data_IF_837939483109
#
_entry.id   IF_837939483109
#
_cell.length_a   1.000
_cell.length_b   1.000
_cell.length_c   1.000
_cell.angle_alpha   90.00
_cell.angle_beta   90.00
_cell.angle_gamma   90.00
#
_symmetry.space_group_name_H-M   'P 1'
#
loop_
_entity.id
_entity.type
_entity.pdbx_description
1 polymer ?
#
# COMPACT_ATOMS: atom_id res chain seq x y z
N UNK A 1 7.49 -10.94 18.02
CA UNK A 1 8.18 -9.89 17.32
C UNK A 1 8.88 -8.47 18.33
N UNK A 2 9.45 -8.07 17.93
CA UNK A 2 10.27 -7.04 19.27
C UNK A 2 9.67 -5.28 18.51
N UNK A 3 9.71 -4.40 18.90
CA UNK A 3 9.87 -2.85 18.32
C UNK A 3 10.97 -3.29 17.49
N UNK A 4 10.39 -2.61 16.22
CA UNK A 4 11.65 -1.87 15.36
C UNK A 4 12.91 -1.00 16.09
N UNK A 5 13.80 -1.26 15.45
CA UNK A 5 15.22 -0.25 15.58
C UNK A 5 15.88 0.10 14.77
N UNK A 6 15.81 -0.07 13.36
CA UNK A 6 16.59 -0.19 12.30
C UNK A 6 15.62 -0.10 10.98
N UNK A 7 15.71 0.95 9.90
CA UNK A 7 15.07 0.96 9.23
C UNK A 7 16.21 0.49 7.55
N UNK A 8 16.02 -0.61 6.59
CA UNK A 8 16.24 -0.92 5.59
C UNK A 8 16.13 -0.79 4.16
N UNK A 9 15.54 0.37 4.10
CA UNK A 9 15.01 0.87 3.25
C UNK A 9 15.97 1.55 2.04
N UNK A 10 16.81 1.68 2.56
CA UNK A 10 18.46 2.64 1.87
C UNK A 10 19.18 1.51 1.36
N UNK A 11 19.27 0.34 1.64
CA UNK A 11 19.91 -0.76 1.14
C UNK A 11 19.03 -2.02 0.51
N UNK A 12 20.13 -2.63 0.00
CA UNK A 12 19.31 -3.57 -1.75
C UNK A 12 18.93 -3.18 -2.80
N UNK A 13 17.83 -3.44 -3.27
CA UNK A 13 16.34 -2.83 -4.05
C UNK A 13 16.09 -1.58 -3.64
N UNK A 14 16.12 -0.85 -2.59
CA UNK A 14 15.48 0.24 -2.15
C UNK A 14 16.34 2.05 -3.26
N UNK A 15 17.43 1.76 -3.15
CA UNK A 15 17.99 3.05 -4.19
C UNK A 15 17.81 2.64 -5.68
N UNK A 16 17.38 1.34 -5.93
CA UNK A 16 16.90 0.81 -7.51
C UNK A 16 15.81 1.14 -8.06
N UNK A 17 14.87 1.12 -6.65
CA UNK A 17 13.22 1.28 -6.68
C UNK A 17 13.05 3.12 -6.90
N UNK A 18 13.95 3.80 -6.12
CA UNK A 18 14.23 5.55 -6.34
C UNK A 18 14.60 5.85 -7.65
N UNK A 19 15.38 5.02 -7.94
CA UNK A 19 16.73 5.48 -9.25
C UNK A 19 15.27 5.39 -10.45
N UNK A 20 14.84 4.34 -10.64
CA UNK A 20 13.62 4.07 -11.41
C UNK A 20 12.31 5.09 -11.42
N UNK A 21 12.31 5.62 -10.37
CA UNK A 21 10.61 6.12 -10.03
C UNK A 21 11.46 8.04 -10.35
N UNK A 22 11.99 8.26 -9.54
CA UNK A 22 13.01 9.67 -10.16
C UNK A 22 13.40 9.89 -11.34
N UNK A 23 13.93 8.66 -12.09
CA UNK A 23 14.65 8.60 -13.53
C UNK A 23 13.22 8.78 -14.11
N UNK A 24 12.01 8.34 -14.27
CA UNK A 24 10.59 8.61 -14.99
C UNK A 24 10.69 10.03 -15.07
N UNK A 25 10.24 10.74 -14.07
CA UNK A 25 10.26 12.14 -13.96
C UNK A 25 11.53 13.05 -14.55
N UNK A 26 12.45 12.39 -14.38
CA UNK A 26 14.20 13.28 -14.86
C UNK A 26 14.16 12.98 -16.82
N UNK A 27 13.60 11.73 -17.11
CA UNK A 27 13.74 11.54 -18.22
C UNK A 27 12.71 12.52 -19.00
N UNK A 28 11.20 12.52 -18.81
CA UNK A 28 10.31 13.09 -18.76
C UNK A 28 9.19 11.85 -19.38
N UNK A 29 9.37 11.13 -18.73
CA UNK A 29 8.12 9.68 -19.08
C UNK A 29 7.12 10.37 -17.88
N UNK A 30 7.19 10.93 -16.67
CA UNK A 30 6.61 11.25 -15.97
C UNK A 30 6.15 12.49 -15.05
N UNK A 31 5.55 13.20 -14.68
CA UNK A 31 5.54 14.91 -14.53
C UNK A 31 5.73 14.37 -12.87
N UNK A 32 6.19 15.34 -12.53
CA UNK A 32 6.59 15.91 -10.88
C UNK A 32 4.91 16.47 -10.54
N UNK A 33 4.40 15.79 -9.89
CA UNK A 33 3.17 16.57 -9.62
C UNK A 33 3.05 16.50 -7.61
N UNK A 34 3.81 16.43 -7.39
CA UNK A 34 4.41 16.71 -5.70
C UNK A 34 3.87 15.48 -5.61
N UNK A 35 2.77 15.64 -4.12
CA UNK A 35 2.71 14.72 -2.87
C UNK A 35 1.32 14.40 -2.75
N UNK A 36 0.08 15.57 -3.73
CA UNK A 36 -1.07 15.23 -3.58
C UNK A 36 -1.87 14.25 -4.73
N UNK A 37 -3.19 13.29 -4.48
CA UNK A 37 -3.95 12.36 -5.45
C UNK A 37 -4.63 13.43 -6.36
N UNK A 38 -4.71 14.82 -6.05
CA UNK A 38 -5.81 15.13 -6.80
C UNK A 38 -5.38 15.36 -8.47
N UNK A 39 -3.67 15.54 -8.00
CA UNK A 39 -3.43 16.45 -9.34
C UNK A 39 -2.82 14.99 -10.16
N UNK A 40 -2.90 13.95 -9.90
CA UNK A 40 -2.33 12.51 -10.29
C UNK A 40 -3.49 11.75 -11.28
N UNK A 41 -4.76 12.30 -10.29
CA UNK A 41 -6.18 11.49 -10.69
C UNK A 41 -6.17 12.84 -11.78
N UNK A 42 -6.26 14.16 -12.15
CA UNK A 42 -6.35 15.45 -12.79
C UNK A 42 -6.00 14.72 -14.02
N UNK A 43 -4.88 14.88 -14.19
CA UNK A 43 -3.99 14.40 -15.65
C UNK A 43 -4.29 12.76 -16.10
N UNK A 44 -4.78 11.87 -15.23
CA UNK A 44 -5.21 10.46 -15.72
C UNK A 44 -6.17 10.67 -16.63
N UNK A 45 -7.54 11.56 -15.97
CA UNK A 45 -9.00 11.59 -16.35
C UNK A 45 -8.80 12.31 -17.56
N UNK A 46 -7.65 13.57 -17.74
CA UNK A 46 -7.39 14.57 -18.66
C UNK A 46 -6.90 13.50 -20.03
N UNK A 47 -6.36 12.29 -19.78
CA UNK A 47 -5.78 11.64 -20.56
C UNK A 47 -4.54 11.71 -21.23
N UNK A 48 -3.66 12.67 -20.42
CA UNK A 48 -2.65 13.45 -20.26
C UNK A 48 -1.27 12.17 -19.24
N UNK A 49 -1.71 11.06 -19.03
CA UNK A 49 -1.06 10.20 -18.66
C UNK A 49 -1.36 8.52 -19.28
N UNK A 50 -1.01 7.63 -19.67
CA UNK A 50 -1.55 6.63 -19.79
C UNK A 50 -1.77 5.37 -18.88
N UNK A 51 -0.77 5.62 -17.84
CA UNK A 51 -0.66 4.81 -16.70
C UNK A 51 -0.52 5.71 -15.53
N UNK A 52 -1.58 5.11 -14.33
CA UNK A 52 -1.58 5.36 -12.96
C UNK A 52 -1.47 4.73 -12.09
N UNK A 53 -0.67 5.14 -10.83
CA UNK A 53 -0.02 4.36 -9.78
C UNK A 53 -0.60 4.85 -8.45
N UNK A 54 -1.85 4.12 -8.12
CA UNK A 54 -2.86 4.60 -7.27
C UNK A 54 -3.77 3.59 -6.12
N UNK A 55 -4.10 3.32 -5.06
CA UNK A 55 -4.94 2.69 -4.21
C UNK A 55 -6.11 2.12 -4.85
N UNK A 56 -5.70 0.58 -5.03
CA UNK A 56 -6.88 -0.16 -4.96
C UNK A 56 -8.91 0.04 -4.82
N UNK A 57 -8.57 0.94 -3.66
CA UNK A 57 -9.72 1.65 -3.19
C UNK A 57 -10.39 2.73 -4.34
N UNK A 58 -9.09 3.23 -4.84
CA UNK A 58 -9.24 4.33 -6.03
C UNK A 58 -10.31 3.65 -6.62
N UNK A 59 -10.00 2.40 -7.46
CA UNK A 59 -10.39 1.52 -8.74
C UNK A 59 -11.45 2.11 -9.36
N UNK A 60 -12.81 1.98 -8.84
CA UNK A 60 -14.11 1.96 -9.09
C UNK A 60 -14.17 3.77 -9.14
N UNK A 61 -13.99 4.86 -8.78
CA UNK A 61 -13.94 6.32 -8.88
C UNK A 61 -12.81 6.42 -10.31
N UNK A 62 -11.85 5.48 -10.52
CA UNK A 62 -11.19 5.81 -11.97
C UNK A 62 -11.96 5.36 -12.88
N UNK A 63 -12.36 4.08 -12.77
CA UNK A 63 -12.87 3.46 -13.71
C UNK A 63 -14.43 4.38 -14.11
N UNK A 64 -15.22 4.56 -13.03
CA UNK A 64 -16.73 5.13 -13.28
C UNK A 64 -16.09 6.60 -14.05
N UNK A 65 -15.44 7.52 -13.61
CA UNK A 65 -14.91 8.93 -13.70
C UNK A 65 -14.30 9.17 -15.47
N UNK A 66 -13.36 8.06 -15.58
CA UNK A 66 -13.08 8.44 -17.12
C UNK A 66 -14.00 8.18 -18.17
N UNK A 67 -13.81 8.77 -19.16
CA UNK A 67 -14.42 8.70 -20.21
C UNK A 67 -13.81 7.52 -21.45
N UNK A 68 -12.94 6.60 -21.04
CA UNK A 68 -12.69 5.88 -21.63
C UNK A 68 -12.19 4.72 -21.39
N UNK A 69 -11.88 3.56 -21.70
CA UNK A 69 -11.16 1.99 -21.04
C UNK A 69 -10.43 2.32 -20.16
N UNK A 70 -10.54 1.88 -19.10
CA UNK A 70 -9.37 1.73 -17.81
C UNK A 70 -9.34 0.39 -17.92
N UNK A 71 -8.26 -0.38 -17.78
CA UNK A 71 -7.40 -2.03 -17.13
C UNK A 71 -6.52 -1.32 -15.92
N UNK A 72 -6.67 -2.84 -15.36
CA UNK A 72 -5.85 -2.82 -14.52
C UNK A 72 -4.89 -3.82 -14.22
N UNK A 73 -3.44 -3.85 -13.85
CA UNK A 73 -2.41 -4.68 -13.87
C UNK A 73 -1.96 -4.86 -12.87
N UNK A 74 -0.82 -5.90 -12.62
CA UNK A 74 0.22 -6.51 -11.50
C UNK A 74 0.98 -5.42 -11.63
N UNK A 75 1.33 -4.99 -9.79
CA UNK A 75 2.55 -4.21 -10.22
C UNK A 75 4.05 -4.29 -10.98
N UNK A 76 4.33 -3.92 -11.89
CA UNK A 76 5.54 -3.87 -12.38
C UNK A 76 6.36 -4.16 -11.20
N UNK A 77 7.66 -5.20 -11.55
CA UNK A 77 9.10 -4.74 -10.86
C UNK A 77 9.73 -5.20 -11.53
N UNK A 78 11.46 -4.91 -11.18
CA UNK A 78 12.27 -4.42 -12.29
C UNK A 78 12.72 -6.23 -12.35
N UNK A 79 13.22 -6.09 -14.05
CA UNK A 79 13.86 -7.13 -14.77
C UNK A 79 15.38 -7.80 -14.16
N UNK A 80 15.77 -7.33 -12.61
CA UNK A 80 16.65 -8.14 -12.07
C UNK A 80 16.42 -8.72 -11.08
N UNK A 81 14.41 -8.47 -10.74
CA UNK A 81 14.06 -9.45 -9.76
C UNK A 81 13.32 -10.27 -9.73
N UNK A 82 12.69 -11.32 -9.45
CA UNK A 82 11.75 -11.90 -8.67
C UNK A 82 10.62 -10.93 -8.16
N UNK A 83 9.17 -11.21 -8.86
CA UNK A 83 7.50 -10.84 -8.25
C UNK A 83 7.60 -11.29 -6.91
N UNK A 84 7.95 -10.44 -5.95
CA UNK A 84 7.90 -10.64 -4.30
C UNK A 84 6.26 -10.86 -4.07
N UNK A 85 5.79 -10.21 -4.03
CA UNK A 85 3.99 -9.80 -3.37
C UNK A 85 4.19 -8.22 -3.67
N UNK A 86 2.72 -7.61 -2.97
CA UNK A 86 2.37 -6.58 -2.05
C UNK A 86 2.00 -6.62 -0.97
N UNK A 87 2.51 -5.67 -0.54
CA UNK A 87 1.91 -5.13 1.07
C UNK A 87 0.27 -4.29 1.07
N UNK A 88 -0.61 -4.99 1.77
CA UNK A 88 -1.45 -4.25 2.11
C UNK A 88 -1.65 -2.93 2.74
N UNK A 89 -2.69 -1.99 2.83
CA UNK A 89 -2.57 -0.76 3.07
C UNK A 89 -4.39 -0.21 3.82
N UNK A 90 -5.30 0.89 3.77
CA UNK A 90 -6.30 0.68 4.31
C UNK A 90 -6.05 1.06 5.64
N UNK A 91 -7.12 0.57 6.54
CA UNK A 91 -7.29 0.35 8.08
C UNK A 91 -7.77 -0.39 8.44
N UNK A 92 -7.91 -0.71 10.09
CA UNK A 92 -8.27 -1.88 10.71
C UNK A 92 -9.46 -1.19 11.95
N UNK A 93 -10.33 -2.07 12.28
CA UNK A 93 -10.59 -2.21 13.38
C UNK A 93 -10.12 -2.54 14.30
N UNK A 94 -10.03 -1.42 15.78
CA UNK A 94 -9.65 -1.89 16.85
C UNK A 94 -10.08 -2.07 18.20
N UNK A 95 -10.57 -2.77 18.86
CA UNK A 95 -11.05 -2.61 20.37
C UNK A 95 -10.64 -2.12 20.94
N UNK A 96 -10.23 -1.07 21.53
CA UNK A 96 -10.19 -0.31 23.02
C UNK A 96 -10.63 -0.69 24.35
N UNK A 97 -10.10 -1.05 25.26
CA UNK A 97 -10.25 -1.77 26.61
C UNK A 97 -11.16 -0.37 27.16
N UNK A 98 -12.59 -0.45 27.40
CA UNK A 98 -13.43 0.74 27.95
C UNK A 98 -13.81 0.60 29.37
N UNK A 99 -13.35 -0.53 29.92
CA UNK A 99 -13.22 -1.07 31.18
C UNK A 99 -14.41 -1.49 31.54
N UNK A 100 -15.64 -1.20 30.65
CA UNK A 100 -17.08 -1.63 31.01
C UNK A 100 -17.29 -3.01 29.83
N UNK A 101 -17.49 -4.09 30.82
CA UNK A 101 -17.47 -5.59 30.22
C UNK A 101 -18.73 -5.51 29.16
N UNK A 102 -19.73 -4.72 29.29
CA UNK A 102 -21.38 -4.50 27.96
C UNK A 102 -20.87 -3.67 26.88
N UNK A 103 -19.73 -3.28 27.27
CA UNK A 103 -19.61 -2.21 25.99
C UNK A 103 -18.56 -2.83 25.47
N UNK A 104 -17.53 -3.52 25.93
CA UNK A 104 -16.39 -4.43 25.41
C UNK A 104 -17.30 -5.40 24.28
N UNK A 105 -17.93 -6.06 25.03
CA UNK A 105 -19.16 -7.25 24.62
C UNK A 105 -19.61 -6.85 23.35
N UNK A 106 -20.13 -5.81 23.16
CA UNK A 106 -21.00 -5.04 22.48
C UNK A 106 -19.66 -4.60 21.02
N UNK A 107 -18.99 -4.16 21.39
CA UNK A 107 -17.99 -3.86 20.00
C UNK A 107 -16.94 -4.88 19.48
N UNK A 108 -16.81 -6.13 20.18
CA UNK A 108 -16.99 -7.42 19.28
C UNK A 108 -17.67 -8.03 18.50
N UNK A 109 -19.15 -7.79 18.96
CA UNK A 109 -20.10 -7.92 18.07
C UNK A 109 -20.23 -7.25 16.93
N UNK A 110 -20.10 -5.76 17.21
CA UNK A 110 -20.06 -5.42 16.11
C UNK A 110 -18.88 -5.62 15.38
N UNK A 111 -17.75 -5.86 15.69
CA UNK A 111 -16.69 -6.35 14.49
C UNK A 111 -16.74 -8.09 14.20
N UNK A 112 -17.53 -8.93 14.81
CA UNK A 112 -18.11 -9.63 14.52
C UNK A 112 -18.82 -9.64 13.14
N UNK A 113 -19.83 -8.82 13.24
CA UNK A 113 -20.94 -8.55 12.06
C UNK A 113 -19.96 -7.77 11.06
N UNK A 114 -18.72 -7.21 11.21
CA UNK A 114 -19.17 -6.35 9.79
C UNK A 114 -17.72 -7.47 9.27
N UNK A 115 -17.49 -8.78 9.93
CA UNK A 115 -16.56 -9.49 9.69
C UNK A 115 -17.48 -11.01 8.97
N UNK A 116 -18.89 -10.71 8.70
CA UNK A 116 -20.00 -11.24 8.62
C UNK A 116 -20.05 -11.58 6.82
N UNK A 117 -20.15 -12.73 6.02
CA UNK A 117 -20.36 -13.19 4.83
C UNK A 117 -20.96 -11.84 4.52
N UNK A 118 -22.44 -11.77 3.94
CA UNK A 118 -23.01 -10.68 3.93
C UNK A 118 -22.41 -9.27 4.12
N UNK A 119 -21.40 -8.69 4.93
CA UNK A 119 -21.24 -7.07 5.43
C UNK A 119 -19.89 -7.16 4.38
N UNK A 120 -19.46 -8.11 3.90
CA UNK A 120 -17.83 -8.01 3.25
C UNK A 120 -18.24 -8.28 1.73
N UNK A 121 -19.65 -9.22 1.40
CA UNK A 121 -19.51 -9.03 0.13
C UNK A 121 -20.44 -7.24 -0.20
N UNK A 122 -21.00 -7.29 0.66
CA UNK A 122 -21.60 -5.48 0.63
C UNK A 122 -20.60 -4.50 0.98
N UNK A 123 -19.62 -5.30 1.53
CA UNK A 123 -18.09 -3.93 1.40
C UNK A 123 -16.92 -3.61 0.36
N UNK A 124 -17.01 -4.97 -0.35
CA UNK A 124 -16.30 -5.17 -1.79
C UNK A 124 -16.99 -4.71 -2.69
N UNK A 125 -18.36 -4.65 -2.82
CA UNK A 125 -19.27 -4.75 -4.23
C UNK A 125 -19.43 -3.05 -4.33
N UNK A 126 -19.50 -2.99 -3.23
CA UNK A 126 -19.65 -1.04 -2.61
C UNK A 126 -18.71 -0.41 -2.62
N UNK A 127 -17.65 -1.10 -2.39
CA UNK A 127 -16.16 0.25 -2.05
C UNK A 127 -14.94 -0.46 -3.09
N UNK A 128 -14.92 -1.40 -3.74
CA UNK A 128 -13.98 -1.90 -4.09
C UNK A 128 -12.48 -2.53 -3.16
N UNK A 129 -13.02 -2.13 -1.87
CA UNK A 129 -11.96 -2.54 -0.97
C UNK A 129 -11.66 -4.06 -0.90
N UNK A 130 -10.65 -4.82 -0.87
CA UNK A 130 -10.64 -6.39 -0.14
C UNK A 130 -11.61 -7.08 0.28
N UNK A 131 -12.52 -7.93 0.29
CA UNK A 131 -13.35 -8.68 1.45
C UNK A 131 -11.82 -9.22 2.50
N UNK A 132 -12.19 -9.17 3.80
CA UNK A 132 -11.31 -10.12 4.41
C UNK A 132 -11.49 -11.71 4.93
N UNK A 133 -12.09 -12.15 3.98
CA UNK A 133 -12.72 -13.45 3.73
C UNK A 133 -12.10 -14.21 2.53
N UNK A 134 -11.73 -15.37 2.62
CA UNK A 134 -11.41 -16.19 1.22
C UNK A 134 -12.09 -17.00 1.27
N UNK A 135 -13.13 -17.73 2.19
CA UNK A 135 -14.37 -18.50 2.21
C UNK A 135 -15.45 -17.85 1.11
N UNK A 136 -15.48 -16.63 0.94
CA UNK A 136 -16.78 -16.52 0.06
C UNK A 136 -16.21 -16.31 -1.33
N UNK A 137 -15.40 -16.83 -1.94
CA UNK A 137 -14.64 -16.59 -3.17
C UNK A 137 -16.18 -17.16 -3.78
N UNK A 138 -16.86 -18.16 -4.02
CA UNK A 138 -17.37 -18.62 -4.74
C UNK A 138 -19.18 -18.26 -4.55
N UNK A 139 -19.02 -16.97 -3.44
CA UNK A 139 -20.53 -16.58 -3.28
C UNK A 139 -20.76 -16.01 -4.89
N UNK A 140 -22.14 -15.95 -4.94
CA UNK A 140 -22.68 -15.78 -6.60
C UNK A 140 -22.58 -14.48 -6.86
N UNK A 141 -22.62 -13.48 -6.09
CA UNK A 141 -23.09 -12.08 -5.99
C UNK A 141 -21.84 -11.64 -6.23
N UNK A 142 -20.76 -11.77 -5.65
CA UNK A 142 -18.93 -11.36 -5.76
C UNK A 142 -18.61 -11.82 -6.84
N UNK A 143 -18.87 -13.20 -7.60
CA UNK A 143 -18.59 -13.79 -8.90
C UNK A 143 -19.22 -12.71 -9.59
N UNK A 144 -20.74 -12.59 -9.89
CA UNK A 144 -21.35 -11.79 -10.82
C UNK A 144 -20.76 -9.86 -11.12
N UNK A 145 -20.60 -9.81 -9.80
CA UNK A 145 -20.00 -8.60 -9.96
C UNK A 145 -18.23 -8.65 -10.55
N UNK A 146 -17.45 -9.64 -10.54
CA UNK A 146 -16.08 -9.46 -10.54
C UNK A 146 -16.08 -10.01 -12.38
N UNK A 147 -17.39 -10.92 -12.61
CA UNK A 147 -17.49 -10.75 -13.97
C UNK A 147 -17.54 -9.54 -14.63
N UNK A 148 -18.84 -8.98 -13.97
CA UNK A 148 -19.33 -7.36 -14.62
C UNK A 148 -18.13 -6.33 -14.50
N UNK A 149 -16.92 -6.37 -13.51
CA UNK A 149 -16.14 -5.30 -12.97
C UNK A 149 -14.20 -6.16 -12.75
N UNK A 150 -13.97 -6.50 -14.06
CA UNK A 150 -12.65 -7.11 -14.00
C UNK A 150 -11.49 -6.46 -13.31
N UNK A 151 -11.43 -5.09 -13.40
CA UNK A 151 -10.78 -4.78 -12.89
C UNK A 151 -10.47 -4.82 -11.07
N UNK A 152 -11.38 -4.97 -10.36
CA UNK A 152 -11.31 -5.13 -9.06
C UNK A 152 -10.65 -7.19 -8.76
N UNK A 153 -10.51 -8.13 -9.83
CA UNK A 153 -10.13 -8.90 -9.31
C UNK A 153 -8.39 -9.11 -9.67
N UNK A 154 -8.29 -7.84 -10.37
CA UNK A 154 -6.53 -7.95 -10.81
C UNK A 154 -5.96 -7.71 -9.26
N UNK A 155 -6.25 -6.71 -8.74
CA UNK A 155 -5.77 -6.52 -7.08
C UNK A 155 -5.48 -7.62 -6.36
N UNK A 156 -6.58 -8.64 -6.25
CA UNK A 156 -7.09 -9.86 -5.43
C UNK A 156 -5.89 -11.16 -5.89
N UNK A 157 -5.70 -11.04 -7.20
CA UNK A 157 -4.85 -12.05 -7.46
C UNK A 157 -3.44 -11.76 -7.31
N UNK A 158 -3.46 -10.35 -7.44
CA UNK A 158 -1.72 -9.76 -6.63
C UNK A 158 -1.69 -10.48 -5.26
N UNK A 159 -2.62 -9.73 -4.71
CA UNK A 159 -2.46 -10.40 -3.20
C UNK A 159 -2.48 -11.87 -2.81
N UNK A 160 -3.11 -12.37 -3.44
CA UNK A 160 -3.00 -14.27 -3.67
C UNK A 160 -2.10 -14.80 -3.91
N UNK A 161 -1.10 -14.09 -5.22
CA UNK A 161 0.30 -14.14 -5.43
C UNK A 161 1.27 -13.98 -4.62
N UNK A 162 1.26 -13.55 -3.39
CA UNK A 162 2.18 -12.86 -2.74
C UNK A 162 2.44 -13.93 -1.79
N UNK A 163 4.15 -13.72 -1.79
CA UNK A 163 4.90 -14.71 -0.84
C UNK A 163 5.47 -14.53 -0.21
N UNK A 164 4.26 -14.53 1.29
CA UNK A 164 4.53 -14.40 2.97
C UNK A 164 6.01 -15.15 3.34
N UNK A 165 6.61 -16.26 2.32
CA UNK A 165 7.96 -16.86 2.89
C UNK A 165 8.68 -16.42 1.71
N UNK A 166 10.14 -16.72 2.18
CA UNK A 166 11.27 -16.57 1.24
C UNK A 166 11.33 -18.12 0.87
N UNK A 167 12.34 -18.29 -0.63
CA UNK A 167 12.74 -19.71 -0.63
C UNK A 167 13.73 -20.55 -0.02
N UNK A 168 13.97 -20.06 0.78
CA UNK A 168 14.77 -20.50 2.35
C UNK A 168 13.80 -20.56 3.39
N UNK A 169 12.98 -20.66 3.07
CA UNK A 169 11.62 -20.99 4.49
C UNK A 169 11.61 -19.75 5.34
N UNK A 170 12.38 -18.75 5.51
CA UNK A 170 12.37 -17.39 6.09
C UNK A 170 10.48 -16.68 5.89
N UNK A 171 10.62 -16.61 7.24
CA UNK A 171 9.48 -15.58 6.86
C UNK A 171 9.56 -13.76 6.08
N UNK A 172 8.56 -13.84 4.94
CA UNK A 172 9.08 -12.31 4.02
C UNK A 172 8.39 -11.34 4.72
N UNK A 173 9.36 -10.57 5.63
CA UNK A 173 9.01 -9.66 6.24
C UNK A 173 8.78 -8.61 5.24
N UNK A 174 8.81 -8.50 4.33
CA UNK A 174 8.48 -7.28 2.77
C UNK A 174 6.79 -7.45 2.88
N UNK A 175 6.17 -7.99 2.51
CA UNK A 175 4.76 -8.41 2.24
C UNK A 175 3.87 -8.43 3.17
N UNK A 176 4.77 -8.54 5.04
CA UNK A 176 3.99 -8.86 5.83
C UNK A 176 3.18 -7.12 6.14
N UNK A 177 3.06 -6.29 5.61
CA UNK A 177 3.02 -4.75 6.14
C UNK A 177 3.53 -4.09 7.20
N UNK A 178 3.97 -2.48 7.51
CA UNK A 178 5.14 -1.79 8.33
C UNK A 178 4.19 -1.92 9.36
N UNK A 179 4.93 -2.04 10.33
CA UNK A 179 5.18 -2.32 12.18
C UNK A 179 6.44 -1.68 12.50
N UNK A 180 6.00 0.04 12.66
CA UNK A 180 7.06 0.78 13.51
C UNK A 180 6.15 1.74 14.61
N UNK A 181 6.70 2.14 15.34
CA UNK A 181 5.89 3.04 16.29
C UNK A 181 6.12 4.45 16.01
N UNK A 182 6.86 4.83 15.20
CA UNK A 182 6.44 6.72 14.08
C UNK A 182 6.88 6.00 13.25
N UNK A 183 5.58 5.30 12.60
CA UNK A 183 5.49 4.61 10.49
C UNK A 183 5.23 5.89 10.32
N UNK A 184 4.18 7.17 10.16
CA UNK A 184 4.19 7.95 10.00
C UNK A 184 5.36 9.13 10.00
N UNK A 185 6.32 9.39 10.45
CA UNK A 185 7.68 10.22 10.68
C UNK A 185 8.27 9.48 9.12
N UNK A 186 8.66 8.02 9.36
CA UNK A 186 9.59 7.20 8.44
C UNK A 186 8.47 7.68 6.62
N UNK A 187 7.47 7.14 7.21
CA UNK A 187 6.81 7.76 5.40
C UNK A 187 7.23 9.16 5.01
N UNK A 188 7.11 9.92 5.48
CA UNK A 188 7.10 11.43 5.43
C UNK A 188 8.69 11.61 4.74
N UNK A 189 10.08 11.13 5.73
CA UNK A 189 11.05 10.86 5.36
C UNK A 189 11.45 10.45 3.71
N UNK A 190 10.56 9.12 3.97
CA UNK A 190 10.89 8.29 2.54
C UNK A 190 10.42 9.38 1.04
N UNK A 191 9.54 10.55 1.74
CA UNK A 191 8.83 11.03 0.28
C UNK A 191 9.74 12.04 0.47
N UNK A 192 10.20 12.79 1.33
CA UNK A 192 11.51 13.76 1.72
C UNK A 192 12.36 13.38 0.73
N UNK A 193 12.84 12.35 0.82
CA UNK A 193 14.08 11.87 -0.09
C UNK A 193 13.35 11.79 -1.63
N UNK A 194 12.26 11.89 -1.87
CA UNK A 194 12.25 11.74 -3.22
C UNK A 194 12.78 13.25 -4.17
N UNK A 195 12.28 14.59 -3.34
CA UNK A 195 12.04 15.61 -3.31
C UNK A 195 13.53 16.48 -3.13
N UNK A 196 13.93 15.39 -2.38
CA UNK A 196 15.51 15.64 -2.29
C UNK A 196 16.67 14.86 -3.85
N UNK A 197 16.05 13.92 -4.51
CA UNK A 197 16.92 13.49 -5.68
C UNK A 197 16.30 14.19 -6.47
N UNK A 198 14.55 14.69 -6.90
CA UNK A 198 14.69 15.58 -7.85
C UNK A 198 14.85 16.92 -7.81
N UNK A 199 14.84 17.62 -6.86
CA UNK A 199 14.91 18.71 -6.76
C UNK A 199 16.43 20.09 -6.02
N UNK A 200 16.57 19.13 -5.39
CA UNK A 200 17.86 19.31 -4.69
C UNK A 200 19.62 18.51 -5.64
N UNK A 201 18.65 17.16 -6.34
CA UNK A 201 20.02 17.23 -7.23
C UNK A 201 20.73 15.95 -6.05
N UNK A 202 20.36 15.00 -5.57
CA UNK A 202 21.19 14.58 -4.79
C UNK A 202 20.91 12.79 -5.61
N UNK A 203 22.07 12.47 -5.19
CA UNK A 203 21.89 10.59 -5.92
C UNK A 203 20.84 9.97 -5.05
N UNK A 204 19.67 9.02 -5.51
CA UNK A 204 18.95 8.43 -4.55
C UNK A 204 19.75 7.48 -3.46
N UNK A 205 20.97 6.89 -3.50
CA UNK A 205 21.51 6.68 -2.43
C UNK A 205 21.58 7.47 -1.12
N UNK A 206 22.39 8.55 -1.83
CA UNK A 206 22.38 9.80 -0.83
C UNK A 206 21.22 10.54 0.01
N UNK A 207 20.39 10.41 -1.01
CA UNK A 207 18.58 11.00 -0.26
C UNK A 207 18.33 9.90 0.76
N UNK A 208 18.38 8.27 0.11
CA UNK A 208 17.80 7.32 1.06
C UNK A 208 18.78 6.94 2.57
N UNK A 209 20.52 7.29 2.39
CA UNK A 209 20.78 7.04 3.72
C UNK A 209 20.66 8.51 4.97
N UNK A 210 20.09 9.62 4.12
CA UNK A 210 20.38 10.95 4.86
C UNK A 210 18.68 10.86 5.77
N UNK A 211 17.54 10.08 4.61
CA UNK A 211 16.31 9.84 5.09
C UNK A 211 16.36 8.29 6.35
N UNK A 212 17.77 7.64 6.14
CA UNK A 212 17.46 6.28 7.11
C UNK A 212 17.86 6.69 8.21
N UNK A 213 19.51 7.52 8.49
CA UNK A 213 19.91 8.04 9.42
C UNK A 213 19.27 8.84 10.68
N UNK A 214 17.82 9.79 9.88
CA UNK A 214 16.99 10.63 10.48
C UNK A 214 15.55 9.10 11.07
N UNK A 215 15.35 8.52 10.35
CA UNK A 215 14.08 7.45 10.69
C UNK A 215 14.55 6.55 11.53
N UNK A 216 16.33 6.01 11.87
CA UNK A 216 16.86 5.53 13.02
C UNK A 216 16.91 6.26 13.75
N UNK A 217 17.10 7.76 14.13
CA UNK A 217 16.60 8.77 15.22
C UNK A 217 15.15 8.37 15.51
N UNK A 218 14.40 8.70 14.71
CA UNK A 218 13.16 8.51 15.12
C UNK A 218 12.39 7.50 15.84
N UNK A 219 12.84 6.08 15.55
CA UNK A 219 12.85 4.86 15.76
C UNK A 219 13.44 4.74 17.24
N UNK A 220 14.52 5.56 17.23
CA UNK A 220 14.84 5.17 18.82
C UNK A 220 14.84 6.60 19.76
N UNK A 221 14.04 7.54 19.74
CA UNK A 221 13.19 8.23 20.32
C UNK A 221 12.32 7.75 20.94
N UNK A 222 11.47 6.86 19.80
CA UNK A 222 10.33 6.27 20.06
C UNK A 222 10.15 5.08 21.02
N UNK A 223 11.39 4.52 20.52
CA UNK A 223 11.71 3.24 22.01
C UNK A 223 11.89 3.66 23.39
N UNK A 224 12.82 4.62 23.50
CA UNK A 224 13.31 5.33 25.01
C UNK A 224 11.76 5.79 25.59
N UNK A 225 10.74 5.97 25.26
CA UNK A 225 9.37 5.73 25.58
C UNK A 225 9.19 5.02 26.71
N UNK A 226 9.99 3.73 26.01
CA UNK A 226 9.26 2.54 26.52
C UNK A 226 10.29 1.57 27.04
N UNK A 227 11.63 1.94 27.30
CA UNK A 227 12.63 1.44 28.39
C UNK A 227 12.36 1.89 29.87
#
# INVERSE_FOLDING_TARGET
TGRATEVVFNQGAGPEVFDFLTGLVADGYSPNLGNTWTDTDAVFFAQDAAILFDSTSGARGIVDGSEFSVGTMYMPYADSAERNGVAIGGAALWLIDSGDEAVNAAAWDFMKFMAGEEQQVTWHTGTGYFPVRTDISDNADLQAFWDANPNFVTAISQLEDTRTVNDDGSVNYAVLGGRAGPFPAIRRLIVEAYSSVLDDGMTAQEALDAAAEKANQELADYNSFFE
#
